data_IF_657511732354
#
_entry.id   IF_657511732354
#
_cell.length_a   1.000
_cell.length_b   1.000
_cell.length_c   1.000
_cell.angle_alpha   90.00
_cell.angle_beta   90.00
_cell.angle_gamma   90.00
#
_symmetry.space_group_name_H-M   'P 1'
#
loop_
_entity.id
_entity.type
_entity.pdbx_description
1 polymer ?
#
# COMPACT_ATOMS: atom_id res chain seq x y z
N UNK A 1 -49.83 28.71 -5.54
CA UNK A 1 -49.45 27.59 -4.78
C UNK A 1 -48.50 26.47 -5.13
N UNK A 2 -47.61 26.46 -4.25
CA UNK A 2 -46.07 26.12 -4.57
C UNK A 2 -45.80 24.73 -5.12
N UNK A 3 -45.55 24.38 -6.14
CA UNK A 3 -44.79 23.56 -6.90
C UNK A 3 -43.67 23.05 -6.21
N UNK A 4 -43.55 22.26 -4.98
CA UNK A 4 -42.19 21.54 -4.46
C UNK A 4 -41.76 20.97 -5.24
N UNK A 5 -39.94 21.91 -6.15
CA UNK A 5 -38.87 20.93 -6.81
C UNK A 5 -38.89 20.28 -6.02
N UNK A 6 -39.36 18.42 -5.80
CA UNK A 6 -38.37 17.18 -5.77
C UNK A 6 -37.09 17.64 -6.46
N UNK A 7 -36.10 18.06 -5.40
CA UNK A 7 -34.46 17.49 -5.51
C UNK A 7 -34.71 16.13 -5.37
N UNK A 8 -34.10 15.67 -6.44
CA UNK A 8 -33.47 14.46 -6.39
C UNK A 8 -31.81 14.35 -5.87
N UNK A 9 -32.22 13.83 -4.51
CA UNK A 9 -30.29 13.62 -3.35
C UNK A 9 -29.94 13.22 -4.36
N UNK A 10 -28.46 13.72 -4.97
CA UNK A 10 -27.45 13.10 -5.92
C UNK A 10 -27.16 12.05 -4.69
N UNK A 11 -26.76 10.74 -5.51
CA UNK A 11 -26.14 9.46 -4.31
C UNK A 11 -24.76 10.35 -4.23
N UNK A 12 -25.20 10.10 -2.43
CA UNK A 12 -23.49 10.42 -1.82
C UNK A 12 -22.28 9.34 -2.08
N UNK A 13 -22.02 9.91 -2.98
CA UNK A 13 -20.20 9.26 -3.03
C UNK A 13 -19.65 8.91 -1.66
N UNK A 14 -19.38 7.51 -1.65
CA UNK A 14 -18.80 7.00 -0.78
C UNK A 14 -17.67 7.96 -0.09
N UNK A 15 -17.77 8.13 1.70
CA UNK A 15 -16.13 8.81 1.58
C UNK A 15 -15.04 8.53 1.93
N UNK A 16 -14.19 8.53 1.69
CA UNK A 16 -13.10 7.96 1.35
C UNK A 16 -12.10 8.04 3.05
N UNK A 17 -11.54 7.39 3.20
CA UNK A 17 -11.06 7.71 4.78
C UNK A 17 -9.68 8.88 4.41
N UNK A 18 -9.38 9.06 5.39
CA UNK A 18 -8.67 11.05 5.82
C UNK A 18 -7.62 10.62 7.25
N UNK A 19 -6.57 11.03 6.61
CA UNK A 19 -6.05 11.15 8.49
C UNK A 19 -4.63 11.67 8.18
N UNK A 20 -4.07 12.56 9.13
CA UNK A 20 -3.01 13.50 8.97
C UNK A 20 -3.26 14.75 8.28
N UNK A 21 -4.35 15.06 7.54
CA UNK A 21 -4.30 15.53 6.42
C UNK A 21 -4.36 15.23 4.96
N UNK A 22 -3.95 13.99 4.88
CA UNK A 22 -4.17 12.73 3.64
C UNK A 22 -5.56 12.60 3.52
N UNK A 23 -6.11 12.83 2.00
CA UNK A 23 -7.22 12.89 1.84
C UNK A 23 -6.85 12.31 -0.09
N UNK A 24 -8.51 11.73 -0.78
CA UNK A 24 -8.45 11.75 -1.96
C UNK A 24 -8.60 12.69 -3.08
N UNK A 25 -7.90 13.28 -3.88
CA UNK A 25 -7.42 14.24 -4.60
C UNK A 25 -6.58 15.48 -3.58
N UNK A 26 -6.07 15.41 -2.31
CA UNK A 26 -5.08 16.05 -1.41
C UNK A 26 -3.53 15.41 -2.07
N UNK A 27 -2.76 16.14 -1.73
CA UNK A 27 -0.97 15.70 -2.15
C UNK A 27 -0.24 16.12 -0.71
N UNK A 28 0.93 15.92 -0.89
CA UNK A 28 2.11 15.79 0.17
C UNK A 28 3.26 15.90 -0.72
N UNK A 29 4.25 16.75 -0.02
CA UNK A 29 5.55 17.09 -0.80
C UNK A 29 6.65 15.78 0.24
N UNK A 30 7.23 15.67 -0.15
CA UNK A 30 8.47 14.56 0.18
C UNK A 30 9.49 15.41 0.36
N UNK A 31 10.59 15.62 1.68
CA UNK A 31 11.68 15.96 1.63
C UNK A 31 13.25 16.07 0.65
N UNK A 32 12.91 16.49 -0.07
CA UNK A 32 13.86 16.54 -1.41
C UNK A 32 15.69 16.49 -0.65
N UNK A 33 16.35 16.73 0.37
CA UNK A 33 17.57 16.46 0.77
C UNK A 33 17.56 15.01 1.04
N UNK A 34 16.50 14.57 1.74
CA UNK A 34 16.28 13.33 2.48
C UNK A 34 16.34 11.79 1.34
N UNK A 35 15.31 12.49 0.56
CA UNK A 35 15.45 11.69 -0.87
C UNK A 35 17.15 11.64 -1.36
N UNK A 36 17.74 12.81 -1.80
CA UNK A 36 18.16 12.28 -2.62
C UNK A 36 19.46 11.82 -2.03
N UNK A 37 19.91 11.68 -0.41
CA UNK A 37 20.73 11.41 0.50
C UNK A 37 20.39 9.41 0.15
N UNK A 38 19.30 9.37 -0.13
CA UNK A 38 18.60 8.26 0.19
C UNK A 38 18.87 7.02 -0.63
N UNK A 39 17.87 7.39 -1.52
CA UNK A 39 17.57 7.27 -3.12
C UNK A 39 18.87 6.57 -3.92
N UNK A 40 20.11 6.82 -3.66
CA UNK A 40 21.19 5.86 -4.14
C UNK A 40 21.34 4.42 -3.27
N UNK A 41 21.18 4.38 -2.20
CA UNK A 41 21.12 3.17 -1.71
C UNK A 41 19.41 2.38 -1.79
N UNK A 42 18.68 2.74 -2.21
CA UNK A 42 17.13 2.15 -2.64
C UNK A 42 16.85 1.51 -4.18
N UNK A 43 16.32 0.70 -4.16
CA UNK A 43 15.92 0.17 -5.63
C UNK A 43 14.58 1.21 -6.20
N UNK A 44 14.02 2.04 -5.34
CA UNK A 44 13.32 2.69 -6.38
C UNK A 44 14.46 4.05 -6.86
N UNK A 45 14.40 4.34 -7.75
CA UNK A 45 14.80 5.71 -8.80
C UNK A 45 13.77 6.34 -8.95
N UNK A 46 13.96 7.70 -8.67
CA UNK A 46 13.35 9.02 -9.21
C UNK A 46 12.41 9.23 -8.77
N UNK A 47 11.94 9.08 -7.87
CA UNK A 47 10.39 9.27 -6.70
C UNK A 47 10.44 10.64 -6.68
N UNK A 48 9.44 11.35 -7.42
CA UNK A 48 8.63 12.79 -7.38
C UNK A 48 8.60 13.34 -5.89
N UNK A 49 9.05 14.54 -6.26
CA UNK A 49 9.15 15.20 -5.00
C UNK A 49 7.52 15.49 -4.35
N UNK A 50 6.71 15.91 -5.50
CA UNK A 50 5.04 16.10 -5.00
C UNK A 50 4.28 14.49 -5.59
N UNK A 51 3.41 14.40 -4.71
CA UNK A 51 3.05 13.41 -4.69
C UNK A 51 1.07 14.15 -4.93
N UNK A 52 0.44 13.70 -5.71
CA UNK A 52 -1.07 13.65 -5.69
C UNK A 52 -1.71 12.72 -5.58
N UNK A 53 -2.55 12.54 -4.41
CA UNK A 53 -3.32 10.95 -4.02
C UNK A 53 -4.98 10.98 -4.80
N UNK A 54 -5.03 9.91 -5.92
CA UNK A 54 -5.33 9.73 -6.94
C UNK A 54 -6.63 8.30 -6.07
N UNK A 55 -6.29 7.59 -5.12
CA UNK A 55 -7.32 6.83 -4.78
C UNK A 55 -6.24 6.63 -3.00
N UNK A 56 -7.79 6.23 -2.48
CA UNK A 56 -7.37 5.90 -1.09
C UNK A 56 -7.40 4.49 -0.86
N UNK A 57 -6.90 3.37 -0.47
CA UNK A 57 -7.20 1.95 0.30
C UNK A 57 -7.52 2.13 1.78
N UNK A 58 -8.32 0.93 2.37
CA UNK A 58 -8.29 1.20 3.36
C UNK A 58 -8.36 -0.83 3.77
N UNK A 59 -7.59 -1.07 4.40
CA UNK A 59 -7.55 -3.03 4.88
C UNK A 59 -7.23 -2.99 6.58
N UNK A 60 -8.49 -3.68 6.98
CA UNK A 60 -8.45 -3.95 8.35
C UNK A 60 -7.47 -4.59 8.82
N UNK A 61 -6.85 -4.77 9.88
CA UNK A 61 -6.33 -6.14 10.33
C UNK A 61 -6.40 -6.84 12.05
N UNK A 62 -6.40 -7.99 11.46
CA UNK A 62 -6.90 -8.79 12.38
C UNK A 62 -7.16 -8.60 14.14
N UNK A 63 -5.18 -7.81 13.70
CA UNK A 63 -4.93 -7.68 15.46
C UNK A 63 -5.91 -6.15 16.04
N UNK A 64 -6.58 -5.36 15.05
CA UNK A 64 -7.23 -4.62 15.07
C UNK A 64 -6.63 -3.07 14.92
N UNK A 65 -5.34 -3.42 14.03
CA UNK A 65 -5.18 -2.24 13.58
C UNK A 65 -5.67 -1.65 11.95
N UNK A 66 -5.54 -1.29 11.32
CA UNK A 66 -5.54 -0.51 9.73
C UNK A 66 -4.37 -0.21 8.82
N UNK A 67 -4.68 -0.36 8.00
CA UNK A 67 -3.73 0.24 7.01
C UNK A 67 -4.66 0.85 6.07
N UNK A 68 -4.60 2.08 6.04
CA UNK A 68 -4.34 3.42 5.01
C UNK A 68 -3.30 3.36 4.32
N UNK A 69 -4.10 3.05 3.05
CA UNK A 69 -3.01 3.51 1.21
C UNK A 69 -3.38 4.67 0.56
N UNK A 70 -2.45 5.51 0.37
CA UNK A 70 -2.55 6.83 -0.33
C UNK A 70 -1.97 6.33 -1.39
N UNK A 71 -2.94 6.14 -2.63
CA UNK A 71 -2.20 5.46 -3.75
C UNK A 71 -1.91 7.18 -4.73
N UNK A 72 -0.70 7.37 -5.27
CA UNK A 72 -0.07 8.52 -5.54
C UNK A 72 0.09 8.59 -7.41
N UNK A 73 0.09 9.84 -8.26
CA UNK A 73 0.28 10.02 -9.46
C UNK A 73 1.71 9.67 -9.78
N UNK A 74 2.63 9.28 -8.92
CA UNK A 74 4.26 8.64 -9.01
C UNK A 74 4.43 6.72 -8.73
N UNK A 75 3.46 6.15 -9.29
CA UNK A 75 3.84 4.65 -9.46
C UNK A 75 3.80 4.46 -8.04
N UNK A 76 2.97 4.76 -7.02
CA UNK A 76 3.52 4.60 -5.63
C UNK A 76 2.18 4.48 -4.80
N UNK A 77 2.62 4.79 -3.33
CA UNK A 77 1.32 5.09 -2.16
C UNK A 77 2.30 5.22 -0.91
N UNK A 78 1.76 6.28 -0.21
CA UNK A 78 2.20 6.16 1.26
C UNK A 78 1.30 5.20 2.12
N UNK A 79 1.73 4.55 2.91
CA UNK A 79 1.15 3.46 3.65
C UNK A 79 1.01 4.19 5.05
N UNK A 80 -0.11 4.14 5.85
CA UNK A 80 0.23 4.39 7.02
C UNK A 80 -0.56 3.38 7.79
N UNK A 81 -0.25 2.96 9.09
CA UNK A 81 -0.55 1.80 9.69
C UNK A 81 -1.19 2.46 10.82
N UNK A 82 -2.12 2.07 11.50
CA UNK A 82 -2.43 2.49 12.91
C UNK A 82 -3.28 1.28 13.80
N UNK A 83 -3.23 1.31 14.89
CA UNK A 83 -3.67 0.69 16.03
C UNK A 83 -3.84 0.97 16.82
N UNK A 84 -5.44 0.97 17.35
CA UNK A 84 -6.09 0.98 18.59
C UNK A 84 -7.16 2.27 17.86
N UNK A 85 -7.23 2.32 16.64
CA UNK A 85 -8.45 3.65 16.25
C UNK A 85 -7.80 4.47 14.95
N UNK A 86 -8.30 5.58 14.07
CA UNK A 86 -8.01 6.45 13.18
C UNK A 86 -8.04 7.39 13.31
N UNK A 87 -6.79 7.57 14.43
CA UNK A 87 -6.43 9.26 14.89
C UNK A 87 -4.98 9.20 14.65
N UNK A 88 -4.43 10.35 14.55
CA UNK A 88 -3.05 10.62 14.72
C UNK A 88 -2.19 9.72 15.84
N UNK A 89 -2.83 9.89 17.14
CA UNK A 89 -2.47 9.46 17.99
C UNK A 89 -2.21 7.69 17.94
N UNK A 90 -2.82 7.17 17.15
CA UNK A 90 -2.69 5.98 16.68
C UNK A 90 -1.71 5.41 15.66
N UNK A 91 -0.88 6.73 14.93
CA UNK A 91 -0.01 5.66 14.42
C UNK A 91 1.26 4.84 14.48
N UNK A 92 1.75 3.83 14.24
CA UNK A 92 2.35 3.38 14.21
C UNK A 92 3.77 2.89 13.52
N UNK A 93 3.43 3.56 12.23
CA UNK A 93 4.49 3.15 11.29
C UNK A 93 3.35 3.91 9.37
N UNK A 94 4.64 4.29 9.24
CA UNK A 94 4.10 4.98 7.72
C UNK A 94 5.61 4.53 6.75
N UNK A 95 5.18 4.63 5.76
CA UNK A 95 6.04 3.95 4.32
C UNK A 95 5.54 4.81 2.90
N UNK A 96 6.41 5.31 2.24
CA UNK A 96 6.46 5.55 0.51
C UNK A 96 6.97 3.86 0.60
N UNK A 97 5.73 3.29 -0.60
CA UNK A 97 5.96 2.42 -1.26
C UNK A 97 6.33 2.51 -3.03
N UNK A 98 6.68 2.12 -3.87
CA UNK A 98 6.61 2.40 -5.19
C UNK A 98 6.51 0.70 -5.85
N UNK A 99 5.65 0.71 -6.58
CA UNK A 99 5.81 -0.38 -7.44
C UNK A 99 6.62 -0.63 -8.30
N UNK A 100 7.24 -1.96 -8.10
CA UNK A 100 8.49 -2.26 -8.66
C UNK A 100 7.98 -3.50 -9.88
N UNK A 101 7.38 -4.25 -9.86
CA UNK A 101 6.58 -5.02 -10.58
C UNK A 101 5.01 -5.84 -10.52
N UNK A 102 4.44 -5.86 -11.46
CA UNK A 102 3.22 -6.21 -11.46
C UNK A 102 3.62 -7.56 -12.77
N UNK A 103 3.02 -8.71 -11.81
CA UNK A 103 2.98 -9.97 -12.97
C UNK A 103 1.53 -10.53 -12.87
N UNK A 104 1.03 -10.85 -14.34
CA UNK A 104 -0.59 -11.58 -14.03
C UNK A 104 -0.34 -13.16 -14.14
N UNK A 105 -1.32 -13.74 -13.00
CA UNK A 105 -1.29 -14.60 -12.96
C UNK A 105 -2.42 -15.30 -13.71
N UNK A 106 -2.28 -16.09 -14.66
CA UNK A 106 -3.17 -16.91 -15.35
C UNK A 106 -4.00 -17.83 -15.13
N UNK A 107 -3.79 -18.56 -14.06
CA UNK A 107 -4.44 -19.32 -14.12
C UNK A 107 -4.48 -19.95 -12.23
N UNK A 108 -5.28 -20.82 -11.55
CA UNK A 108 -5.96 -21.46 -10.62
C UNK A 108 -4.14 -22.05 -10.45
N UNK A 109 -3.45 -22.87 -10.82
CA UNK A 109 -2.48 -23.91 -10.79
C UNK A 109 -1.19 -22.79 -10.31
N UNK A 110 -1.11 -21.81 -11.50
CA UNK A 110 -0.01 -20.67 -11.15
C UNK A 110 -0.13 -19.85 -9.79
N UNK A 111 -1.23 -19.73 -9.42
CA UNK A 111 -2.13 -18.69 -8.04
C UNK A 111 -1.35 -19.50 -6.98
N UNK A 112 -1.95 -20.95 -6.86
CA UNK A 112 -1.67 -21.94 -5.57
C UNK A 112 -0.10 -21.58 -5.40
N UNK A 113 0.71 -22.21 -6.85
CA UNK A 113 2.03 -22.23 -7.13
C UNK A 113 2.55 -20.94 -6.09
N UNK A 114 2.11 -19.71 -6.47
CA UNK A 114 2.60 -17.95 -6.09
C UNK A 114 2.35 -17.98 -4.46
N UNK A 115 1.11 -18.38 -3.96
CA UNK A 115 0.48 -18.63 -2.54
C UNK A 115 1.72 -19.25 -1.89
N UNK A 116 2.18 -20.14 -1.92
CA UNK A 116 2.89 -21.52 -1.72
C UNK A 116 4.56 -21.15 -1.80
N UNK A 117 4.68 -20.63 -2.89
CA UNK A 117 6.40 -20.98 -3.02
C UNK A 117 7.36 -19.75 -3.33
N UNK A 118 6.05 -18.50 -3.77
CA UNK A 118 6.71 -17.19 -4.56
C UNK A 118 6.65 -16.43 -3.03
N UNK A 119 5.26 -15.80 -2.46
CA UNK A 119 5.07 -14.78 -1.42
C UNK A 119 5.84 -15.04 -0.06
N UNK A 120 6.21 -16.33 0.37
CA UNK A 120 6.73 -16.51 1.22
C UNK A 120 7.80 -17.31 1.81
N UNK A 121 8.55 -16.53 1.46
CA UNK A 121 10.08 -17.47 1.01
C UNK A 121 11.03 -16.78 2.46
N UNK A 122 11.77 -17.29 2.98
CA UNK A 122 12.89 -17.23 4.06
C UNK A 122 13.50 -15.61 3.70
N UNK A 123 13.83 -15.73 2.90
CA UNK A 123 14.30 -14.16 1.74
C UNK A 123 14.35 -14.40 -0.02
N UNK A 124 14.11 -12.88 0.09
CA UNK A 124 14.15 -12.86 -1.40
C UNK A 124 15.25 -11.61 -2.42
N UNK A 125 15.42 -11.99 -3.63
CA UNK A 125 16.31 -11.71 -4.17
C UNK A 125 15.59 -10.85 -4.84
N UNK A 126 16.07 -9.22 -5.03
CA UNK A 126 15.74 -8.53 -5.55
C UNK A 126 16.34 -7.56 -6.91
N UNK A 127 16.88 -7.35 -8.06
CA UNK A 127 17.94 -6.49 -8.33
C UNK A 127 18.95 -7.20 -7.71
N UNK A 128 19.86 -8.10 -7.40
CA UNK A 128 20.53 -8.43 -6.92
C UNK A 128 20.80 -8.31 -5.42
N UNK A 129 20.02 -7.51 -4.94
CA UNK A 129 19.59 -7.62 -3.40
C UNK A 129 19.07 -8.04 -3.16
N UNK A 130 19.41 -8.65 -1.40
CA UNK A 130 18.12 -9.80 -0.72
C UNK A 130 18.01 -9.54 0.58
N UNK A 131 16.46 -9.24 0.58
CA UNK A 131 15.61 -8.85 1.53
C UNK A 131 15.38 -10.27 2.23
N UNK A 132 15.07 -10.17 3.30
CA UNK A 132 14.90 -11.16 4.92
C UNK A 132 13.41 -11.21 5.25
N UNK A 133 12.71 -12.06 5.50
CA UNK A 133 11.41 -11.84 5.99
C UNK A 133 11.17 -11.19 7.21
N UNK A 134 10.67 -10.60 8.10
CA UNK A 134 10.05 -9.68 8.62
C UNK A 134 9.29 -10.50 9.69
N UNK A 135 8.27 -11.30 9.14
CA UNK A 135 6.74 -11.51 9.92
C UNK A 135 7.32 -13.34 9.75
N UNK A 136 8.39 -13.55 10.67
CA UNK A 136 8.12 -14.68 11.72
C UNK A 136 6.94 -15.74 12.17
N UNK A 137 7.18 -17.08 11.93
CA UNK A 137 6.13 -17.74 12.15
C UNK A 137 6.57 -18.62 13.31
N UNK A 138 6.29 -19.73 14.52
CA UNK A 138 6.78 -20.84 14.74
C UNK A 138 7.09 -22.05 13.73
N UNK A 139 8.68 -22.36 13.62
CA UNK A 139 8.87 -22.87 12.40
C UNK A 139 9.71 -22.48 11.25
N UNK A 140 9.88 -23.12 10.12
CA UNK A 140 10.26 -22.51 8.75
C UNK A 140 9.70 -22.26 7.57
N UNK A 141 8.38 -22.51 7.77
CA UNK A 141 6.90 -21.89 7.22
C UNK A 141 6.37 -20.61 7.94
N UNK A 142 5.77 -19.94 7.35
CA UNK A 142 5.33 -18.54 7.69
C UNK A 142 4.16 -18.14 6.74
N UNK A 143 3.27 -18.31 7.08
CA UNK A 143 1.93 -17.90 5.94
C UNK A 143 1.49 -16.39 5.67
N UNK A 144 1.35 -15.99 4.59
CA UNK A 144 1.16 -14.86 3.81
C UNK A 144 0.35 -14.34 4.98
N UNK A 145 0.06 -13.03 5.23
CA UNK A 145 -1.21 -11.87 5.94
C UNK A 145 -1.81 -11.60 4.80
N UNK A 146 -3.33 -12.15 5.36
CA UNK A 146 -4.20 -12.07 4.45
C UNK A 146 -5.26 -11.02 4.97
N UNK A 147 -5.27 -9.79 3.97
CA UNK A 147 -6.38 -8.94 4.27
C UNK A 147 -7.23 -8.32 3.25
N UNK A 148 -8.71 -8.06 3.27
CA UNK A 148 -8.95 -7.02 2.17
C UNK A 148 -9.33 -5.48 2.04
N UNK A 149 -8.57 -5.50 0.77
CA UNK A 149 -8.46 -4.02 0.76
C UNK A 149 -10.07 -3.05 -0.01
N UNK A 150 -10.48 -1.96 0.77
CA UNK A 150 -11.37 -1.43 -0.09
C UNK A 150 -10.78 -0.17 -0.77
N UNK A 151 -10.43 0.32 -1.94
CA UNK A 151 -9.98 1.37 -2.45
C UNK A 151 -11.35 2.38 -3.17
N UNK A 152 -10.55 3.64 -2.91
CA UNK A 152 -12.17 4.77 -3.21
C UNK A 152 -11.15 5.32 -4.40
N UNK A 153 -12.23 5.94 -5.45
CA UNK A 153 -10.85 6.78 -6.57
C UNK A 153 -12.41 7.85 -6.72
N UNK A 154 -11.37 8.57 -7.36
CA UNK A 154 -12.12 10.12 -7.46
C UNK A 154 -12.81 10.12 -8.13
N UNK A 155 -13.20 9.17 -9.34
CA UNK A 155 -14.57 8.91 -10.04
C UNK A 155 -15.76 8.66 -9.07
N UNK A 156 -15.46 8.15 -7.81
CA UNK A 156 -16.63 7.43 -7.36
C UNK A 156 -16.56 6.29 -6.76
N UNK A 157 -15.64 5.21 -7.90
CA UNK A 157 -16.11 3.98 -7.61
C UNK A 157 -15.18 3.15 -6.19
N UNK A 158 -15.80 2.62 -6.47
CA UNK A 158 -15.03 1.47 -4.79
C UNK A 158 -15.01 0.25 -5.54
N UNK A 159 -13.96 -0.60 -4.98
CA UNK A 159 -13.33 -1.77 -5.09
C UNK A 159 -12.67 -2.27 -4.17
N UNK A 160 -12.24 -4.09 -3.87
CA UNK A 160 -12.28 -4.73 -3.06
C UNK A 160 -11.44 -5.72 -3.87
N UNK A 161 -10.14 -5.48 -2.85
CA UNK A 161 -9.22 -6.36 -3.47
C UNK A 161 -8.47 -7.91 -2.38
N UNK A 162 -8.19 -8.73 -2.08
CA UNK A 162 -8.19 -9.51 -1.10
C UNK A 162 -6.64 -9.84 -1.87
N UNK A 163 -5.75 -9.46 -0.68
CA UNK A 163 -4.08 -9.37 -0.94
C UNK A 163 -3.46 -10.28 0.14
N UNK A 164 -2.66 -11.17 -0.24
CA UNK A 164 -2.13 -12.13 0.85
C UNK A 164 -0.40 -11.62 0.39
N UNK A 165 0.02 -10.81 1.55
CA UNK A 165 1.44 -10.41 1.34
C UNK A 165 2.47 -10.98 2.38
N UNK A 166 3.48 -10.37 1.98
CA UNK A 166 4.80 -10.44 2.97
C UNK A 166 5.77 -9.22 3.24
N UNK A 167 5.85 -9.43 4.40
CA UNK A 167 7.05 -8.13 4.42
C UNK A 167 8.28 -8.82 4.12
N UNK A 168 9.15 -7.84 3.48
CA UNK A 168 10.92 -8.34 3.87
C UNK A 168 11.59 -6.45 3.79
N UNK A 169 12.78 -6.84 4.55
CA UNK A 169 13.54 -5.97 5.22
C UNK A 169 15.29 -6.25 4.56
N UNK A 170 15.75 -5.27 4.19
CA UNK A 170 17.30 -5.19 4.11
C UNK A 170 17.89 -4.04 4.53
N UNK A 171 19.04 -4.19 5.73
CA UNK A 171 19.68 -3.21 6.18
C UNK A 171 20.29 -2.21 5.09
N UNK A 172 20.37 -0.54 5.09
CA UNK A 172 20.33 0.14 4.52
C UNK A 172 22.01 1.05 5.62
N UNK A 173 22.17 2.34 4.68
CA UNK A 173 23.07 3.08 6.14
C UNK A 173 22.09 4.31 6.81
N UNK A 174 23.29 4.36 7.79
CA UNK A 174 22.37 5.60 9.32
C UNK A 174 20.95 4.60 9.52
N UNK A 175 21.77 2.73 10.33
CA UNK A 175 20.56 2.12 10.57
C UNK A 175 18.95 2.54 10.21
N UNK A 176 19.14 2.11 8.61
CA UNK A 176 17.58 2.28 8.22
C UNK A 176 17.36 0.85 7.44
N UNK A 177 16.21 0.73 6.76
CA UNK A 177 15.94 -0.56 5.88
C UNK A 177 15.56 0.32 4.97
N UNK A 178 15.62 -0.81 3.97
CA UNK A 178 14.51 -1.05 2.94
C UNK A 178 13.68 -1.91 2.94
N UNK A 179 12.80 -1.41 2.57
CA UNK A 179 11.61 -2.98 2.80
C UNK A 179 10.91 -3.20 1.19
N UNK A 180 10.59 -4.16 1.12
CA UNK A 180 10.47 -5.23 -0.11
C UNK A 180 8.67 -6.10 0.26
N UNK A 181 7.57 -5.26 -0.41
CA UNK A 181 6.45 -6.12 -0.34
C UNK A 181 6.35 -6.95 -1.00
N UNK A 182 6.04 -8.43 -1.25
CA UNK A 182 5.51 -9.25 -1.84
C UNK A 182 3.67 -9.62 -1.74
N UNK A 183 2.73 -9.38 -2.93
CA UNK A 183 1.93 -9.20 -2.49
C UNK A 183 1.72 -10.30 -3.93
N UNK A 184 0.34 -11.39 -2.98
CA UNK A 184 -0.14 -11.83 -3.94
C UNK A 184 -2.09 -11.12 -3.95
N UNK A 185 -2.12 -10.39 -5.08
CA UNK A 185 -3.61 -10.17 -5.42
C UNK A 185 -4.62 -10.99 -6.26
N UNK A 186 -5.66 -10.38 -5.23
CA UNK A 186 -7.60 -11.62 -6.45
C UNK A 186 -8.52 -10.78 -6.15
N UNK A 187 -8.88 -10.30 -7.37
CA UNK A 187 -9.72 -9.69 -7.35
C UNK A 187 -11.05 -10.14 -8.38
N UNK A 188 -12.17 -10.62 -8.04
CA UNK A 188 -13.66 -10.72 -8.58
C UNK A 188 -14.15 -9.83 -9.82
N UNK A 189 -14.03 -10.27 -11.09
CA UNK A 189 -14.44 -9.24 -12.11
C UNK A 189 -15.54 -10.34 -13.16
N UNK A 190 -16.80 -10.01 -12.70
CA UNK A 190 -17.74 -10.60 -13.17
C UNK A 190 -17.52 -12.21 -12.81
N UNK A 191 -17.46 -13.40 -13.34
CA UNK A 191 -17.17 -14.89 -12.77
C UNK A 191 -16.18 -15.20 -13.37
N UNK A 192 -15.32 -14.08 -13.23
CA UNK A 192 -13.72 -14.56 -13.23
C UNK A 192 -13.08 -13.85 -12.20
N UNK A 193 -11.92 -14.89 -11.75
CA UNK A 193 -10.75 -14.10 -10.48
C UNK A 193 -9.65 -13.32 -11.67
N UNK A 194 -9.09 -12.01 -11.07
CA UNK A 194 -8.14 -11.34 -11.74
C UNK A 194 -7.24 -11.53 -10.49
N UNK A 195 -6.22 -11.97 -11.13
CA UNK A 195 -4.81 -12.63 -10.27
C UNK A 195 -3.88 -12.25 -10.98
N UNK A 196 -2.85 -10.94 -9.53
CA UNK A 196 -1.18 -10.70 -10.00
C UNK A 196 -0.80 -11.19 -9.05
N UNK A 197 0.70 -11.13 -9.30
CA UNK A 197 1.98 -10.89 -8.10
C UNK A 197 2.57 -9.49 -8.29
N UNK A 198 1.91 -8.66 -7.27
CA UNK A 198 3.20 -7.38 -7.00
C UNK A 198 3.82 -7.18 -5.95
N UNK A 199 4.97 -6.56 -6.74
CA UNK A 199 6.63 -6.51 -5.44
C UNK A 199 6.48 -4.74 -5.77
N UNK A 200 6.43 -4.76 -4.29
CA UNK A 200 7.10 -3.41 -4.59
C UNK A 200 8.23 -3.09 -3.60
N UNK A 201 8.74 -1.95 -3.90
CA UNK A 201 10.15 -1.43 -2.60
C UNK A 201 9.72 -0.08 -1.90
N UNK A 202 9.94 0.45 -0.84
CA UNK A 202 9.51 1.07 -0.03
C UNK A 202 10.64 1.41 1.09
N UNK A 203 10.16 2.68 1.92
CA UNK A 203 11.23 3.01 2.57
C UNK A 203 10.01 4.16 3.91
N UNK A 204 10.98 4.18 4.95
CA UNK A 204 10.66 4.26 5.91
C UNK A 204 10.12 5.99 6.25
N UNK A 205 9.04 6.37 6.46
CA UNK A 205 8.40 8.32 6.49
C UNK A 205 8.24 8.55 7.65
N UNK A 206 9.29 9.40 8.26
CA UNK A 206 8.93 10.27 9.81
C UNK A 206 8.32 11.47 9.74
N UNK A 207 7.81 11.55 10.44
CA UNK A 207 6.77 13.41 10.07
C UNK A 207 7.63 14.69 9.48
N UNK A 208 8.76 14.60 9.59
CA UNK A 208 9.65 15.71 9.37
C UNK A 208 10.20 15.41 7.69
N UNK A 209 10.00 14.23 7.41
CA UNK A 209 10.41 14.19 5.93
C UNK A 209 8.86 14.32 4.63
N UNK A 210 7.72 14.37 5.68
CA UNK A 210 6.40 14.75 4.55
C UNK A 210 6.02 16.27 4.77
N UNK A 211 5.88 16.87 3.92
CA UNK A 211 4.93 18.09 4.28
C UNK A 211 3.10 18.10 3.28
N UNK A 212 2.37 18.09 4.00
CA UNK A 212 0.87 17.65 3.80
C UNK A 212 0.48 19.32 3.45
N UNK A 213 -0.12 18.98 1.87
CA UNK A 213 -0.41 20.26 1.43
C UNK A 213 -2.00 19.91 1.22
N UNK A 214 -3.05 20.80 2.36
CA UNK A 214 -4.61 20.63 2.33
C UNK A 214 -5.33 21.16 1.52
#
# INVERSE_FOLDING_TARGET
MFSKLFKKSEPKKPKSPEIMGLYLGGSFELDNLKLSLLEPELTIEGAARSQLIQAVGQAPLDTGGTLLRFYTDDDGFLQVVTDGGLSENHITDVKLWHFYETKTIGNTAQWNECLKNVISQPSYELDGKVFTRVWGAVGDESPPVAVTETTYEEDGDVSTTDQFMMLYERPISNNRVETLLVVGEEKQVGNNLDRCLVISTGFDVEPADITING
#
